data_IF_024424102099
#
_entry.id   IF_024424102099
#
_cell.length_a   1.000
_cell.length_b   1.000
_cell.length_c   1.000
_cell.angle_alpha   90.00
_cell.angle_beta   90.00
_cell.angle_gamma   90.00
#
_symmetry.space_group_name_H-M   'P 1'
#
loop_
_entity.id
_entity.type
_entity.pdbx_description
1 polymer ?
#
# COMPACT_ATOMS: atom_id res chain seq x y z
N UNK A 1 -12.77 46.88 -3.79
CA UNK A 1 -11.55 45.71 -3.67
C UNK A 1 -11.84 44.43 -3.99
N UNK A 2 -10.97 44.10 -5.24
CA UNK A 2 -11.25 42.89 -5.75
C UNK A 2 -10.84 41.69 -4.72
N UNK A 3 -12.04 41.01 -4.26
CA UNK A 3 -11.33 39.84 -3.45
C UNK A 3 -11.03 38.62 -4.63
N UNK A 4 -9.82 38.71 -4.33
CA UNK A 4 -8.88 37.65 -5.48
C UNK A 4 -9.63 36.50 -4.75
N UNK A 5 -10.68 35.44 -5.51
CA UNK A 5 -11.26 34.19 -5.44
C UNK A 5 -9.64 33.72 -5.56
N UNK A 6 -9.21 33.02 -4.16
CA UNK A 6 -7.92 32.22 -3.56
C UNK A 6 -8.53 30.76 -4.01
N UNK A 7 -8.39 30.32 -5.30
CA UNK A 7 -8.69 28.90 -6.29
C UNK A 7 -7.84 27.77 -5.35
N UNK A 8 -8.59 27.17 -4.60
CA UNK A 8 -7.98 26.14 -3.71
C UNK A 8 -8.01 25.21 -4.66
N UNK A 9 -6.51 24.46 -4.94
CA UNK A 9 -6.40 23.18 -5.61
C UNK A 9 -6.88 22.27 -4.82
N UNK A 10 -8.18 21.12 -5.18
CA UNK A 10 -8.03 20.40 -4.58
C UNK A 10 -7.10 18.66 -5.08
N UNK A 11 -6.69 18.28 -3.92
CA UNK A 11 -5.79 17.12 -4.54
C UNK A 11 -6.56 15.84 -3.55
N UNK A 12 -6.45 14.73 -4.68
CA UNK A 12 -7.13 13.29 -4.28
C UNK A 12 -5.49 12.36 -4.42
N UNK A 13 -5.61 11.85 -3.54
CA UNK A 13 -4.22 11.05 -3.39
C UNK A 13 -4.19 9.29 -3.26
N UNK A 14 -3.57 8.55 -4.17
CA UNK A 14 -3.89 7.41 -4.73
C UNK A 14 -2.71 6.54 -4.08
N UNK A 15 -2.78 5.27 -3.13
CA UNK A 15 -1.59 5.35 -2.52
C UNK A 15 -1.39 3.47 -2.90
N UNK A 16 -0.58 3.07 -3.38
CA UNK A 16 -0.23 1.48 -3.30
C UNK A 16 0.58 1.21 -2.06
N UNK A 17 -0.06 0.65 -0.88
CA UNK A 17 -0.56 0.22 0.34
C UNK A 17 0.86 -0.96 0.55
N UNK A 18 1.66 -1.62 -0.56
CA UNK A 18 1.57 -2.64 -0.78
C UNK A 18 3.28 -1.97 -0.99
N UNK A 19 3.36 -1.09 -1.84
CA UNK A 19 4.49 -0.34 -2.22
C UNK A 19 5.09 0.04 -1.17
N UNK A 20 4.67 1.48 -0.73
CA UNK A 20 4.09 2.36 0.49
C UNK A 20 5.12 1.75 1.95
N UNK A 21 4.76 0.32 2.15
CA UNK A 21 4.95 -0.10 3.42
C UNK A 21 5.99 -1.15 2.80
N UNK A 22 6.59 -1.66 2.12
CA UNK A 22 7.56 -2.65 2.16
C UNK A 22 8.73 -1.97 1.68
N UNK A 23 8.42 -0.70 0.43
CA UNK A 23 9.24 0.38 0.46
C UNK A 23 9.86 1.35 1.14
N UNK A 24 9.09 1.67 2.40
CA UNK A 24 9.49 2.88 3.30
C UNK A 24 9.13 2.52 4.68
N UNK A 25 7.64 1.90 5.05
CA UNK A 25 7.36 1.85 6.63
C UNK A 25 7.87 0.56 7.08
N UNK A 26 8.23 -0.81 6.97
CA UNK A 26 8.57 -1.60 7.42
C UNK A 26 9.68 -1.37 7.79
N UNK A 27 9.67 -1.67 9.54
CA UNK A 27 10.81 -1.65 10.15
C UNK A 27 11.72 -0.39 10.53
N UNK A 28 10.55 0.59 10.46
CA UNK A 28 10.18 2.08 10.67
C UNK A 28 9.14 2.19 11.94
N UNK A 29 9.43 3.18 13.17
CA UNK A 29 8.74 3.77 13.76
C UNK A 29 7.36 4.65 12.88
N UNK A 30 7.43 4.58 11.68
CA UNK A 30 6.27 5.03 11.28
C UNK A 30 5.65 4.11 10.64
N UNK A 31 5.69 2.38 11.10
CA UNK A 31 5.04 1.93 10.25
C UNK A 31 3.37 1.78 10.05
N UNK A 32 2.90 2.55 11.17
CA UNK A 32 1.47 2.63 11.53
C UNK A 32 1.31 4.34 11.28
N UNK A 33 1.21 4.84 10.07
CA UNK A 33 1.63 6.28 9.46
C UNK A 33 0.36 6.65 9.29
N UNK A 34 -0.54 7.51 9.79
CA UNK A 34 -1.91 8.20 9.43
C UNK A 34 -1.51 9.10 8.32
N UNK A 35 -2.17 8.34 7.30
CA UNK A 35 -1.85 8.74 5.65
C UNK A 35 -2.53 9.73 5.53
N UNK A 36 -3.82 10.01 6.28
CA UNK A 36 -4.92 11.56 6.11
C UNK A 36 -3.74 13.14 6.39
N UNK A 37 -3.28 12.64 7.92
CA UNK A 37 -2.82 13.68 8.26
C UNK A 37 -0.97 13.78 7.45
N UNK A 38 -0.15 12.93 7.44
CA UNK A 38 0.95 13.22 6.48
C UNK A 38 0.67 13.47 5.42
N UNK A 39 0.01 13.73 4.43
CA UNK A 39 -0.27 14.15 3.16
C UNK A 39 -1.11 15.07 3.09
N UNK A 40 -2.14 15.54 4.21
CA UNK A 40 -2.23 16.91 4.31
C UNK A 40 -0.99 17.91 4.73
N UNK A 41 -0.21 17.35 5.90
CA UNK A 41 1.36 18.25 6.26
C UNK A 41 1.80 18.19 4.73
N UNK A 42 1.82 17.13 4.17
CA UNK A 42 2.71 16.85 3.00
C UNK A 42 2.43 18.58 2.10
N UNK A 43 0.83 18.68 1.64
CA UNK A 43 0.69 19.23 1.01
C UNK A 43 0.12 20.89 1.00
N UNK A 44 0.61 20.90 2.51
CA UNK A 44 0.45 22.59 3.21
C UNK A 44 1.99 23.09 2.67
N UNK A 45 3.16 21.86 2.87
CA UNK A 45 4.28 22.63 2.69
C UNK A 45 4.57 22.77 1.38
N UNK A 46 4.03 22.31 0.45
CA UNK A 46 4.41 22.42 -1.05
C UNK A 46 3.15 23.76 -1.54
N UNK A 47 2.32 23.93 -1.25
CA UNK A 47 1.72 25.24 -1.87
C UNK A 47 -0.06 25.09 -0.72
N UNK A 48 0.52 26.42 0.07
CA UNK A 48 -0.86 27.04 1.19
C UNK A 48 -2.20 26.75 0.47
N UNK A 49 -2.49 27.06 -1.10
CA UNK A 49 -3.61 27.03 -1.26
C UNK A 49 -4.24 25.88 -2.21
N UNK A 50 -3.18 24.33 -1.86
CA UNK A 50 -3.98 23.03 -2.10
C UNK A 50 -4.17 22.20 -0.50
N UNK A 51 -5.19 21.69 -1.01
CA UNK A 51 -6.20 21.35 0.01
C UNK A 51 -6.56 19.46 -0.31
N UNK A 52 -6.28 18.65 0.99
CA UNK A 52 -5.96 17.06 0.41
C UNK A 52 -7.87 16.94 0.88
N UNK A 53 -8.66 16.21 -0.34
CA UNK A 53 -10.03 15.88 -0.64
C UNK A 53 -10.10 14.45 0.06
N UNK A 54 -9.26 13.79 -0.55
CA UNK A 54 -9.30 12.30 0.01
C UNK A 54 -8.14 11.60 -0.64
N UNK A 55 -7.60 10.51 0.51
CA UNK A 55 -6.87 9.34 0.07
C UNK A 55 -7.29 7.97 -0.18
N UNK A 56 -6.85 7.30 -1.24
CA UNK A 56 -7.59 5.86 -1.44
C UNK A 56 -6.24 5.24 -1.35
N UNK A 57 -6.38 4.77 -0.68
CA UNK A 57 -5.35 3.36 -0.11
C UNK A 57 -5.42 1.82 -0.78
N UNK A 58 -5.03 1.69 -1.60
CA UNK A 58 -5.32 0.34 -2.47
C UNK A 58 -3.70 -0.57 -1.76
N UNK A 59 -5.07 -1.96 -1.29
CA UNK A 59 -3.96 -2.91 -0.53
C UNK A 59 -4.03 -4.33 -0.36
N UNK A 60 -3.76 -5.00 0.14
CA UNK A 60 -4.59 -6.52 0.67
C UNK A 60 -4.30 -6.57 2.20
N UNK A 61 -5.24 -7.69 2.13
CA UNK A 61 -5.42 -8.25 3.44
C UNK A 61 -4.22 -9.07 3.96
N UNK A 62 -2.91 -9.00 5.12
CA UNK A 62 -2.50 -10.05 5.70
C UNK A 62 -3.11 -11.01 5.35
N UNK A 63 -2.18 -12.34 5.28
CA UNK A 63 -2.17 -13.63 5.54
C UNK A 63 -1.52 -14.38 6.61
N UNK A 64 -2.16 -14.81 7.84
CA UNK A 64 -2.09 -15.09 8.96
C UNK A 64 -0.85 -16.12 8.56
N UNK A 65 -1.14 -17.24 7.61
CA UNK A 65 -0.06 -18.12 7.56
C UNK A 65 1.51 -17.91 7.10
N UNK A 66 1.16 -16.30 6.70
CA UNK A 66 2.83 -15.88 5.88
C UNK A 66 2.98 -14.80 6.43
N UNK A 67 2.14 -14.54 7.60
CA UNK A 67 3.13 -12.93 8.30
C UNK A 67 3.55 -13.49 9.18
N UNK A 68 4.75 -12.32 9.34
CA UNK A 68 5.80 -12.44 10.56
C UNK A 68 5.06 -12.99 12.09
N UNK A 69 3.95 -12.64 12.65
CA UNK A 69 3.19 -12.76 13.49
C UNK A 69 2.01 -13.18 13.65
N UNK A 70 1.91 -14.25 12.41
CA UNK A 70 0.40 -14.80 12.37
C UNK A 70 -0.43 -13.92 12.02
N UNK A 71 -2.06 -14.68 13.17
CA UNK A 71 -2.63 -14.07 13.34
C UNK A 71 -2.77 -12.34 13.67
N UNK A 72 -2.15 -12.26 14.63
CA UNK A 72 -1.78 -10.64 15.16
C UNK A 72 -0.92 -9.90 14.17
N UNK A 73 -0.35 -9.90 12.77
CA UNK A 73 -0.02 -9.43 11.69
C UNK A 73 -1.35 -8.90 11.08
N UNK A 74 -2.46 -9.65 11.23
CA UNK A 74 -3.52 -9.63 10.41
C UNK A 74 -4.73 -8.50 11.24
N UNK A 75 -4.57 -9.11 12.97
CA UNK A 75 -5.50 -8.13 13.48
C UNK A 75 -5.03 -6.18 13.69
N UNK A 76 -3.40 -6.84 13.92
CA UNK A 76 -2.79 -4.86 13.91
C UNK A 76 -3.17 -4.17 12.44
N UNK A 77 -3.10 -4.89 11.65
CA UNK A 77 -3.44 -4.75 10.22
C UNK A 77 -5.33 -3.84 10.32
N UNK A 78 -5.89 -5.00 10.62
CA UNK A 78 -7.56 -4.16 11.04
C UNK A 78 -7.30 -3.20 11.57
N UNK A 79 -6.89 -3.82 12.90
CA UNK A 79 -7.07 -2.19 13.94
C UNK A 79 -6.89 -0.95 13.31
N UNK A 80 -5.41 -0.73 12.22
CA UNK A 80 -4.90 0.27 11.83
C UNK A 80 -5.75 1.02 10.76
N UNK A 81 -6.73 -0.16 9.84
CA UNK A 81 -7.50 0.46 8.87
C UNK A 81 -8.88 0.95 9.74
N UNK A 82 -8.91 0.23 10.58
CA UNK A 82 -10.37 0.97 11.32
C UNK A 82 -10.24 2.14 12.21
N UNK A 83 -9.09 2.29 12.60
CA UNK A 83 -8.70 3.52 13.29
C UNK A 83 -8.52 4.57 12.01
N UNK A 84 -7.90 4.10 10.86
CA UNK A 84 -7.84 5.82 9.91
C UNK A 84 -9.46 5.58 9.89
N UNK A 85 -10.43 4.88 9.30
CA UNK A 85 -11.81 5.27 8.68
C UNK A 85 -12.38 5.84 9.71
N UNK A 86 -12.44 5.71 11.30
CA UNK A 86 -12.89 5.96 12.49
C UNK A 86 -12.43 7.49 12.41
N UNK A 87 -11.23 7.94 12.39
CA UNK A 87 -10.63 9.13 12.87
C UNK A 87 -11.14 9.98 11.48
N UNK A 88 -10.81 9.21 9.89
CA UNK A 88 -10.96 10.43 9.06
C UNK A 88 -12.27 10.26 7.84
N UNK A 89 -13.11 9.36 8.01
CA UNK A 89 -14.51 9.21 7.73
C UNK A 89 -14.24 9.00 5.90
N UNK A 90 -14.99 9.84 5.43
CA UNK A 90 -14.92 9.72 3.63
C UNK A 90 -13.71 10.02 3.27
N UNK A 91 -12.54 10.79 3.92
CA UNK A 91 -11.41 11.23 3.50
C UNK A 91 -10.49 10.61 3.35
N UNK A 92 -10.88 9.15 3.92
CA UNK A 92 -10.09 7.54 3.40
C UNK A 92 -11.04 6.51 3.13
N UNK A 93 -10.35 6.08 1.88
CA UNK A 93 -11.07 5.00 1.29
C UNK A 93 -9.89 3.77 1.29
N UNK A 94 -10.36 2.57 1.36
CA UNK A 94 -9.52 1.54 1.41
C UNK A 94 -10.29 0.38 0.52
N UNK A 95 -9.23 0.22 -0.45
CA UNK A 95 -10.00 -0.74 -1.49
C UNK A 95 -8.59 -1.80 -1.57
N UNK A 96 -9.22 -3.28 -1.41
CA UNK A 96 -8.20 -4.65 -0.96
C UNK A 96 -8.42 -5.33 -2.43
N UNK A 97 -7.26 -5.53 -2.54
CA UNK A 97 -6.90 -6.84 -3.71
C UNK A 97 -6.77 -8.48 -3.01
N UNK A 98 -6.32 -8.85 -3.78
CA UNK A 98 -6.46 -10.12 -3.12
C UNK A 98 -5.09 -11.25 -3.40
N UNK A 99 -4.41 -11.77 -2.40
CA UNK A 99 -3.69 -13.08 -2.97
C UNK A 99 -3.75 -14.23 -3.66
N UNK A 100 -2.72 -14.14 -4.40
CA UNK A 100 -2.55 -15.43 -4.76
C UNK A 100 -1.48 -16.77 -4.74
N UNK A 101 -1.64 -18.10 -4.74
CA UNK A 101 -0.25 -18.70 -4.59
C UNK A 101 -0.41 -19.74 -4.81
N UNK A 102 0.21 -20.09 -6.21
CA UNK A 102 0.30 -21.90 -6.50
C UNK A 102 0.57 -23.02 -5.72
N UNK A 103 -0.66 -23.69 -4.86
CA UNK A 103 -0.60 -24.69 -4.11
C UNK A 103 0.25 -25.97 -4.71
N UNK A 104 0.91 -26.20 -5.67
CA UNK A 104 2.13 -26.83 -6.62
C UNK A 104 3.53 -26.25 -6.28
N UNK A 105 3.87 -25.06 -5.75
CA UNK A 105 4.70 -24.49 -5.98
C UNK A 105 5.28 -23.96 -7.00
N UNK A 106 5.71 -22.39 -7.32
CA UNK A 106 6.40 -22.14 -8.74
C UNK A 106 7.44 -22.32 -8.70
N UNK A 107 8.06 -22.80 -10.28
CA UNK A 107 9.26 -23.11 -10.34
C UNK A 107 10.21 -21.75 -10.90
N UNK A 108 11.05 -21.61 -10.52
CA UNK A 108 11.91 -20.63 -10.56
C UNK A 108 13.81 -20.96 -10.67
N UNK A 109 14.43 -20.21 -11.51
CA UNK A 109 16.04 -20.29 -11.59
C UNK A 109 16.19 -20.24 -10.27
N UNK A 110 17.51 -21.18 -10.28
CA UNK A 110 18.05 -21.22 -8.78
C UNK A 110 19.13 -20.80 -8.56
N UNK A 111 19.16 -19.79 -7.74
CA UNK A 111 20.71 -19.41 -7.67
C UNK A 111 21.48 -20.13 -7.25
N UNK A 112 23.17 -20.27 -7.93
CA UNK A 112 23.61 -21.11 -7.37
C UNK A 112 24.97 -20.20 -7.28
N UNK A 113 25.94 -20.05 -5.92
CA UNK A 113 27.33 -19.63 -5.88
C UNK A 113 28.06 -20.24 -6.66
N UNK A 114 28.70 -19.37 -7.22
CA UNK A 114 30.20 -19.21 -8.15
C UNK A 114 29.93 -19.59 -9.48
N UNK A 115 28.25 -19.26 -9.94
CA UNK A 115 27.78 -20.40 -11.29
C UNK A 115 27.39 -19.00 -11.90
N UNK A 116 26.93 -18.74 -13.16
CA UNK A 116 26.59 -17.89 -14.10
C UNK A 116 24.88 -18.52 -14.05
N UNK A 117 24.01 -17.41 -14.12
CA UNK A 117 22.49 -17.66 -14.70
C UNK A 117 22.55 -19.03 -15.73
N UNK A 118 21.85 -19.81 -14.65
CA UNK A 118 21.00 -20.90 -15.85
C UNK A 118 19.53 -21.40 -15.56
N UNK A 119 18.53 -20.82 -16.58
CA UNK A 119 17.33 -20.79 -16.33
C UNK A 119 16.80 -22.32 -16.09
N UNK A 120 17.70 -23.55 -16.73
CA UNK A 120 17.43 -25.14 -16.44
C UNK A 120 17.64 -25.41 -14.90
N UNK A 121 18.48 -24.92 -14.64
CA UNK A 121 18.52 -25.02 -12.89
C UNK A 121 17.23 -24.47 -12.20
N UNK A 122 16.12 -25.29 -11.69
CA UNK A 122 15.12 -24.79 -11.24
C UNK A 122 14.74 -25.32 -10.08
N UNK A 123 14.70 -25.01 -9.36
CA UNK A 123 13.80 -25.34 -7.73
C UNK A 123 12.38 -24.81 -7.67
N UNK A 124 11.29 -25.40 -6.83
CA UNK A 124 10.08 -24.85 -6.16
C UNK A 124 10.35 -24.26 -5.20
N UNK A 125 9.19 -23.34 -5.03
CA UNK A 125 9.26 -22.18 -3.88
C UNK A 125 7.72 -21.48 -3.57
N UNK A 126 7.91 -21.72 -2.54
CA UNK A 126 5.91 -20.61 -2.29
C UNK A 126 6.18 -19.27 -2.84
N UNK A 127 5.47 -18.90 -4.09
CA UNK A 127 5.70 -17.52 -3.94
C UNK A 127 4.37 -17.08 -4.20
N UNK A 128 4.00 -16.09 -2.97
CA UNK A 128 2.55 -15.37 -3.06
C UNK A 128 2.82 -14.11 -3.70
N UNK A 129 1.91 -13.85 -4.25
CA UNK A 129 1.94 -12.70 -5.19
C UNK A 129 0.50 -11.77 -4.79
N UNK A 130 0.16 -10.69 -4.41
CA UNK A 130 -0.64 -9.58 -4.52
C UNK A 130 -0.97 -9.55 -5.64
N UNK A 131 -2.31 -9.41 -5.81
CA UNK A 131 -3.08 -9.56 -7.06
C UNK A 131 -4.43 -8.14 -7.28
N UNK A 132 -4.42 -7.52 -8.00
CA UNK A 132 -5.52 -6.69 -8.18
C UNK A 132 -5.16 -5.40 -7.62
N UNK A 133 -4.38 -5.16 -6.80
CA UNK A 133 -4.28 -3.77 -6.41
C UNK A 133 -3.79 -2.70 -6.85
N UNK A 134 -2.54 -3.26 -8.14
CA UNK A 134 -2.42 -2.35 -9.32
C UNK A 134 -3.52 -1.87 -9.52
N UNK A 135 -4.20 -2.94 -10.51
CA UNK A 135 -5.20 -2.82 -11.20
C UNK A 135 -6.37 -1.96 -10.78
N UNK A 136 -6.28 -2.37 -9.46
CA UNK A 136 -7.82 -1.53 -8.82
C UNK A 136 -6.96 0.09 -8.73
N UNK A 137 -5.85 0.38 -8.20
CA UNK A 137 -5.20 1.72 -8.45
C UNK A 137 -5.65 2.31 -10.08
N UNK A 138 -5.19 1.87 -10.96
CA UNK A 138 -4.82 2.26 -12.11
C UNK A 138 -6.58 2.72 -12.72
N UNK A 139 -7.55 1.62 -12.15
CA UNK A 139 -8.67 2.50 -12.62
C UNK A 139 -9.31 3.09 -11.80
N UNK A 140 -8.90 2.80 -10.38
CA UNK A 140 -9.20 4.65 -9.55
C UNK A 140 -8.60 5.36 -9.94
N UNK A 141 -7.98 5.71 -10.69
CA UNK A 141 -7.45 7.20 -11.19
C UNK A 141 -8.38 8.03 -12.35
N UNK A 142 -8.84 6.98 -13.15
CA UNK A 142 -9.75 7.15 -14.11
C UNK A 142 -11.18 7.76 -13.66
#
# INVERSE_FOLDING_TARGET
MEQKQINSRRTVVYVDGYNLYYGRLRGTAFKWLDLVEYFDALLVRRDQNESLTKVNLYTAWALARFATHGQASVEAQSAYHRALQQRHGERISIVYGSHSMDPSGTLLPSYVSGQPYDRNVRSRVWKIEEKKTDVNLAIGMY
#
